data_IF_306551744324
#
_entry.id   IF_306551744324
#
_cell.length_a   1.000
_cell.length_b   1.000
_cell.length_c   1.000
_cell.angle_alpha   90.00
_cell.angle_beta   90.00
_cell.angle_gamma   90.00
#
_symmetry.space_group_name_H-M   'P 1'
#
loop_
_entity.id
_entity.type
_entity.pdbx_description
1 polymer ?
#
# COMPACT_ATOMS: atom_id res chain seq x y z
N UNK A 1 -37.07 -46.59 -20.76
CA UNK A 1 -36.16 -46.29 -20.53
C UNK A 1 -36.38 -44.46 -19.83
N UNK A 2 -36.51 -44.45 -19.08
CA UNK A 2 -36.97 -43.47 -18.11
C UNK A 2 -35.32 -42.86 -17.54
N UNK A 3 -34.98 -41.71 -18.49
CA UNK A 3 -33.97 -41.05 -18.09
C UNK A 3 -34.54 -40.10 -16.77
N UNK A 4 -33.64 -40.76 -15.36
CA UNK A 4 -34.06 -39.21 -14.74
C UNK A 4 -33.29 -38.18 -14.73
N UNK A 5 -34.41 -36.99 -14.89
CA UNK A 5 -34.32 -35.73 -14.92
C UNK A 5 -33.40 -35.04 -13.76
N UNK A 6 -31.88 -35.85 -13.41
CA UNK A 6 -31.11 -35.54 -12.69
C UNK A 6 -31.17 -33.88 -12.64
N UNK A 7 -32.32 -33.22 -11.57
CA UNK A 7 -31.82 -31.37 -11.93
C UNK A 7 -30.43 -31.69 -10.77
N UNK A 8 -29.04 -31.02 -10.87
CA UNK A 8 -28.43 -30.92 -10.64
C UNK A 8 -28.99 -29.74 -9.31
N UNK A 9 -28.83 -29.95 -7.93
CA UNK A 9 -28.69 -28.95 -7.10
C UNK A 9 -28.27 -27.74 -7.38
N UNK A 10 -28.75 -26.12 -7.99
CA UNK A 10 -27.93 -25.25 -8.00
C UNK A 10 -27.00 -25.39 -6.60
N UNK A 11 -25.81 -25.30 -6.60
CA UNK A 11 -24.45 -25.81 -5.46
C UNK A 11 -25.23 -23.93 -4.75
N UNK A 12 -25.63 -24.56 -3.53
CA UNK A 12 -25.94 -23.66 -2.88
C UNK A 12 -24.69 -22.54 -2.56
N UNK A 13 -24.61 -21.00 -2.89
CA UNK A 13 -23.45 -20.30 -2.53
C UNK A 13 -22.72 -20.36 -1.39
N UNK A 14 -21.57 -20.47 -1.31
CA UNK A 14 -21.03 -20.66 -0.14
C UNK A 14 -20.87 -19.41 0.78
N UNK A 15 -21.86 -18.95 1.71
CA UNK A 15 -21.43 -17.46 2.01
C UNK A 15 -20.84 -17.33 2.96
N UNK A 16 -19.93 -16.37 3.28
CA UNK A 16 -18.26 -15.96 3.60
C UNK A 16 -19.21 -15.58 5.07
N UNK A 17 -18.92 -16.50 6.00
CA UNK A 17 -19.17 -16.13 7.59
C UNK A 17 -18.07 -15.38 8.23
N UNK A 18 -18.45 -14.17 7.97
CA UNK A 18 -17.33 -13.06 8.53
C UNK A 18 -17.57 -13.12 9.89
N UNK A 19 -18.36 -13.64 10.47
CA UNK A 19 -17.31 -14.00 12.37
C UNK A 19 -17.31 -14.89 12.62
N UNK A 20 -16.46 -15.67 11.53
CA UNK A 20 -15.14 -16.86 11.38
C UNK A 20 -13.99 -16.42 12.12
N UNK A 21 -13.67 -15.36 11.36
CA UNK A 21 -12.60 -14.07 11.49
C UNK A 21 -12.43 -13.64 12.43
N UNK A 22 -13.62 -12.84 13.07
CA UNK A 22 -13.90 -11.62 13.95
C UNK A 22 -12.24 -11.84 15.10
N UNK A 23 -12.62 -13.25 15.60
CA UNK A 23 -11.75 -13.22 16.82
C UNK A 23 -9.97 -12.49 16.59
N UNK A 24 -9.43 -13.44 14.87
CA UNK A 24 -7.89 -13.09 14.67
C UNK A 24 -8.28 -11.69 14.17
N UNK A 25 -9.01 -11.15 13.26
CA UNK A 25 -9.03 -10.09 13.28
C UNK A 25 -8.98 -8.77 14.04
N UNK A 26 -9.60 -9.32 15.24
CA UNK A 26 -9.27 -8.25 16.85
C UNK A 26 -8.11 -8.25 17.38
N UNK A 27 -7.88 -9.50 17.56
CA UNK A 27 -6.16 -9.95 17.73
C UNK A 27 -4.85 -9.12 17.20
N UNK A 28 -5.49 -9.24 15.70
CA UNK A 28 -4.24 -8.47 14.64
C UNK A 28 -4.62 -7.19 14.93
N UNK A 29 -5.47 -6.88 15.42
CA UNK A 29 -6.02 -4.93 15.18
C UNK A 29 -4.81 -4.46 16.98
N UNK A 30 -5.29 -5.48 17.96
CA UNK A 30 -4.90 -5.19 19.26
C UNK A 30 -3.27 -4.83 18.72
N UNK A 31 -2.93 -6.02 18.57
CA UNK A 31 -1.14 -6.00 18.35
C UNK A 31 -0.74 -4.83 17.72
N UNK A 32 -1.59 -4.58 16.76
CA UNK A 32 -1.06 -3.48 15.71
C UNK A 32 -1.10 -2.20 16.35
N UNK A 33 -2.46 -1.61 17.30
CA UNK A 33 -2.21 -0.96 18.10
C UNK A 33 -1.69 -0.32 19.38
N UNK A 34 -0.77 -1.91 20.04
CA UNK A 34 0.26 -2.22 20.75
C UNK A 34 1.37 -1.58 20.32
N UNK A 35 1.76 -2.09 18.63
CA UNK A 35 2.61 -1.67 18.49
C UNK A 35 2.92 -0.34 17.85
N UNK A 36 2.42 0.07 17.54
CA UNK A 36 2.14 1.62 17.11
C UNK A 36 2.25 2.99 18.25
N UNK A 37 1.27 2.24 19.47
CA UNK A 37 1.37 3.30 20.98
C UNK A 37 3.11 2.83 21.11
N UNK A 38 3.83 1.50 20.94
CA UNK A 38 5.50 1.53 21.49
C UNK A 38 5.98 2.53 20.42
N UNK A 39 6.28 2.13 19.21
CA UNK A 39 6.97 3.13 18.36
C UNK A 39 6.40 4.71 18.42
N UNK A 40 4.99 4.91 18.87
CA UNK A 40 5.06 6.72 19.35
C UNK A 40 6.05 6.62 20.61
N UNK A 41 6.15 5.88 21.57
CA UNK A 41 6.99 6.08 22.98
C UNK A 41 8.61 6.02 22.14
N UNK A 42 8.76 5.03 21.19
CA UNK A 42 10.31 5.13 20.67
C UNK A 42 10.28 6.53 20.07
N UNK A 43 9.40 7.34 19.40
CA UNK A 43 9.75 8.38 18.71
C UNK A 43 9.89 9.64 19.94
N UNK A 44 9.52 9.61 20.91
CA UNK A 44 10.32 10.37 21.99
C UNK A 44 11.40 9.85 23.27
N UNK A 45 11.33 8.88 23.42
CA UNK A 45 12.64 8.84 23.58
C UNK A 45 14.33 8.67 23.07
N UNK A 46 13.39 8.01 22.07
CA UNK A 46 14.93 8.75 20.77
C UNK A 46 14.66 8.67 19.25
N UNK A 47 14.68 9.76 19.12
CA UNK A 47 13.77 10.58 18.08
C UNK A 47 14.87 10.02 16.82
N UNK A 48 16.49 10.21 16.95
CA UNK A 48 16.68 9.83 15.96
C UNK A 48 17.05 8.06 15.50
N UNK A 49 16.85 7.38 15.96
CA UNK A 49 17.07 5.68 15.82
C UNK A 49 15.64 5.21 15.33
N UNK A 50 14.71 6.40 15.49
CA UNK A 50 13.29 6.07 15.90
C UNK A 50 12.98 6.51 13.91
N UNK A 51 13.59 7.36 13.58
CA UNK A 51 13.36 7.54 12.26
C UNK A 51 13.82 6.76 11.43
N UNK A 52 15.85 6.21 11.71
CA UNK A 52 15.97 5.52 10.31
C UNK A 52 15.09 4.41 10.55
N UNK A 53 14.72 3.98 11.35
CA UNK A 53 13.70 2.04 11.73
C UNK A 53 12.71 2.67 10.89
N UNK A 54 11.59 3.86 10.85
CA UNK A 54 10.44 3.75 10.43
C UNK A 54 10.86 4.20 8.94
N UNK A 55 11.65 4.84 8.46
CA UNK A 55 11.83 4.67 7.26
C UNK A 55 12.03 3.55 6.49
N UNK A 56 13.06 2.91 7.18
CA UNK A 56 13.23 1.51 6.47
C UNK A 56 12.70 0.55 6.71
N UNK A 57 11.39 0.55 7.94
CA UNK A 57 10.13 -0.48 7.92
C UNK A 57 9.32 0.14 6.14
N UNK A 58 8.77 1.59 6.31
CA UNK A 58 8.24 2.27 5.34
C UNK A 58 8.50 1.58 3.92
N UNK A 59 9.99 2.13 3.92
CA UNK A 59 10.56 1.14 2.15
C UNK A 59 10.15 0.01 2.09
N UNK A 60 10.05 -0.24 3.21
CA UNK A 60 9.66 -2.17 2.80
C UNK A 60 8.31 -2.84 2.70
N UNK A 61 7.65 -2.10 3.41
CA UNK A 61 6.49 -2.30 3.44
C UNK A 61 6.00 -1.56 1.80
N UNK A 62 6.39 -0.47 1.46
CA UNK A 62 6.30 0.39 0.42
C UNK A 62 6.66 -0.44 -1.51
N UNK A 63 7.62 -1.09 -1.06
CA UNK A 63 7.90 -1.97 -2.07
C UNK A 63 7.31 -2.71 -2.33
N UNK A 64 6.95 -3.45 -1.24
CA UNK A 64 6.03 -5.04 -0.95
C UNK A 64 4.53 -4.53 -1.65
N UNK A 65 3.85 -2.94 -1.23
CA UNK A 65 2.94 -2.83 -2.18
C UNK A 65 2.74 -2.46 -3.21
N UNK A 66 3.75 -1.54 -3.70
CA UNK A 66 4.56 -1.10 -5.20
C UNK A 66 4.33 -2.61 -5.90
N UNK A 67 5.31 -3.76 -5.39
CA UNK A 67 5.52 -4.82 -6.20
C UNK A 67 4.18 -5.73 -6.46
N UNK A 68 3.13 -5.63 -5.19
CA UNK A 68 2.05 -6.03 -6.12
C UNK A 68 1.20 -5.43 -7.16
N UNK A 69 1.22 -4.18 -6.78
CA UNK A 69 0.74 -2.78 -7.71
C UNK A 69 0.83 -3.24 -9.20
N UNK A 70 2.27 -3.67 -8.94
CA UNK A 70 3.39 -3.87 -10.52
C UNK A 70 2.39 -5.07 -11.07
N UNK A 71 2.62 -6.27 -10.48
CA UNK A 71 2.03 -7.33 -10.64
C UNK A 71 0.13 -7.61 -11.60
N UNK A 72 -0.35 -7.07 -10.27
CA UNK A 72 -1.82 -6.26 -11.13
C UNK A 72 -2.09 -5.58 -12.09
N UNK A 73 -1.22 -4.47 -12.65
CA UNK A 73 -1.03 -4.09 -14.16
C UNK A 73 -0.16 -5.21 -14.88
N UNK A 74 0.90 -6.20 -14.84
CA UNK A 74 1.23 -7.14 -15.77
C UNK A 74 0.05 -7.53 -15.90
N UNK A 75 -0.62 -8.29 -15.24
CA UNK A 75 -1.44 -9.41 -14.87
C UNK A 75 -2.91 -8.34 -16.57
N UNK A 76 -3.21 -7.80 -15.96
CA UNK A 76 -3.98 -6.92 -17.00
C UNK A 76 -3.64 -6.60 -18.39
N UNK A 77 -1.97 -6.14 -18.70
CA UNK A 77 -1.12 -5.71 -19.87
C UNK A 77 -1.02 -7.24 -20.78
N UNK A 78 -1.09 -8.25 -20.17
CA UNK A 78 -0.97 -9.47 -20.44
C UNK A 78 -1.92 -10.84 -21.12
N UNK A 79 -3.01 -10.25 -20.18
CA UNK A 79 -4.05 -11.46 -20.32
C UNK A 79 -3.51 -12.35 -19.78
N UNK A 80 -3.09 -12.63 -18.40
CA UNK A 80 -2.49 -13.81 -17.77
C UNK A 80 -3.38 -14.75 -17.19
N UNK A 81 -3.93 -15.61 -17.69
CA UNK A 81 -4.97 -16.99 -17.01
C UNK A 81 -4.26 -17.30 -16.48
N UNK A 82 -2.75 -17.77 -15.99
CA UNK A 82 -2.70 -18.12 -14.89
C UNK A 82 -2.63 -17.35 -13.11
N UNK A 83 -2.36 -16.01 -13.35
CA UNK A 83 -2.62 -14.89 -12.39
C UNK A 83 -4.13 -14.90 -11.65
N UNK A 84 -5.10 -15.25 -12.15
CA UNK A 84 -6.20 -15.00 -11.69
C UNK A 84 -7.02 -15.36 -10.65
N UNK A 85 -6.11 -16.54 -10.17
CA UNK A 85 -6.32 -16.86 -8.56
C UNK A 85 -5.85 -15.70 -7.41
N UNK A 86 -4.82 -15.44 -7.83
CA UNK A 86 -4.02 -14.57 -6.97
C UNK A 86 -4.07 -12.92 -7.33
N UNK A 87 -4.70 -12.63 -8.32
CA UNK A 87 -5.27 -11.36 -8.64
C UNK A 87 -5.60 -10.51 -7.15
N UNK A 88 -6.64 -10.88 -7.30
CA UNK A 88 -7.55 -10.22 -5.91
C UNK A 88 -6.61 -9.91 -4.58
N UNK A 89 -5.36 -11.07 -4.12
CA UNK A 89 -5.03 -10.90 -2.72
C UNK A 89 -4.03 -9.65 -3.75
N UNK A 90 -3.73 -9.52 -4.70
CA UNK A 90 -2.33 -8.32 -4.70
C UNK A 90 -3.50 -6.92 -5.10
N UNK A 91 -4.16 -7.06 -5.20
CA UNK A 91 -5.29 -5.93 -5.75
C UNK A 91 -5.24 -5.27 -4.02
N UNK A 92 -5.72 -6.69 -3.41
CA UNK A 92 -6.24 -5.73 -1.64
C UNK A 92 -4.86 -5.38 -0.97
N UNK A 93 -3.52 -6.03 -1.58
CA UNK A 93 -2.30 -5.53 -0.71
C UNK A 93 -2.04 -4.10 -1.36
N UNK A 94 -2.31 -4.33 -2.72
CA UNK A 94 -1.66 -3.07 -3.32
C UNK A 94 -2.48 -1.51 -2.71
N UNK A 95 -3.60 -2.03 -2.49
CA UNK A 95 -4.62 -0.71 -2.15
C UNK A 95 -4.59 -0.59 -0.79
N UNK A 96 -3.56 -0.83 -0.04
CA UNK A 96 -2.71 -0.77 1.28
C UNK A 96 -1.98 0.67 1.15
N UNK A 97 -0.87 0.97 -0.23
CA UNK A 97 -0.58 2.31 -0.64
C UNK A 97 -1.54 3.37 -0.04
N UNK A 98 -3.01 3.61 -0.07
CA UNK A 98 -3.27 4.66 1.21
C UNK A 98 -2.95 4.60 1.97
N UNK A 99 -2.62 3.75 2.86
CA UNK A 99 -2.73 3.66 4.12
C UNK A 99 -1.18 4.02 4.82
N UNK A 100 -0.28 3.68 3.66
CA UNK A 100 0.96 3.85 3.71
C UNK A 100 1.30 5.23 3.70
N UNK A 101 0.47 5.83 2.35
CA UNK A 101 0.38 7.56 2.27
C UNK A 101 0.40 8.06 3.76
N UNK A 102 -0.59 8.01 4.83
CA UNK A 102 -0.40 7.80 5.67
C UNK A 102 0.38 7.81 6.94
N UNK A 103 1.51 6.38 6.51
CA UNK A 103 2.29 6.36 7.49
C UNK A 103 3.45 7.09 6.83
N UNK A 104 3.35 7.58 6.03
CA UNK A 104 4.88 8.33 5.07
C UNK A 104 4.83 10.24 6.67
N UNK A 105 3.69 10.09 6.64
CA UNK A 105 3.32 11.81 7.86
C UNK A 105 4.72 12.02 9.00
N UNK A 106 5.00 10.79 9.52
CA UNK A 106 6.32 10.78 10.69
C UNK A 106 7.69 10.95 9.81
N UNK A 107 7.92 10.68 8.59
CA UNK A 107 8.74 10.66 7.82
C UNK A 107 8.92 12.25 7.31
N UNK A 108 7.80 12.97 7.24
CA UNK A 108 7.94 14.35 7.29
C UNK A 108 8.08 15.12 8.15
N UNK A 109 7.52 14.71 9.11
CA UNK A 109 7.64 15.49 10.75
C UNK A 109 9.61 15.07 10.88
N UNK A 110 10.15 13.98 11.20
CA UNK A 110 11.55 13.72 11.47
C UNK A 110 12.36 13.53 10.31
N UNK A 111 11.83 14.53 8.96
CA UNK A 111 12.81 14.52 7.96
C UNK A 111 13.84 15.33 8.26
N UNK A 112 14.39 16.42 9.27
CA UNK A 112 15.35 16.74 9.43
C UNK A 112 16.51 15.39 9.91
N UNK A 113 16.40 14.73 10.61
CA UNK A 113 17.14 13.44 11.25
C UNK A 113 17.43 12.26 10.20
N UNK A 114 16.59 12.51 9.14
CA UNK A 114 16.64 11.19 8.16
C UNK A 114 17.52 12.20 6.76
N UNK A 115 17.73 13.46 6.14
CA UNK A 115 17.98 13.90 5.56
C UNK A 115 18.78 15.34 6.03
N UNK A 116 20.36 14.85 6.02
CA UNK A 116 20.98 15.76 6.37
C UNK A 116 21.23 17.19 5.65
N UNK A 117 20.95 16.89 4.57
CA UNK A 117 21.30 18.04 3.36
C UNK A 117 20.02 18.99 3.68
N UNK A 118 18.85 18.53 4.22
CA UNK A 118 18.02 19.84 4.51
C UNK A 118 18.23 21.07 5.91
N UNK A 119 19.21 20.86 6.17
CA UNK A 119 20.22 21.50 7.58
C UNK A 119 20.87 22.17 6.92
N UNK A 120 22.04 21.95 5.45
CA UNK A 120 22.53 22.84 5.04
C UNK A 120 22.38 23.94 4.34
N UNK A 121 23.01 24.80 4.82
CA UNK A 121 22.31 26.28 4.23
C UNK A 121 23.14 27.00 2.86
N UNK A 122 23.09 27.25 1.88
CA UNK A 122 23.74 27.70 0.75
C UNK A 122 25.28 28.11 0.94
N UNK A 123 25.82 27.38 -0.11
CA UNK A 123 27.47 28.09 0.05
C UNK A 123 27.99 27.06 0.88
N UNK A 124 27.75 26.58 1.57
CA UNK A 124 28.34 25.55 2.56
C UNK A 124 29.16 24.24 1.59
N UNK A 125 28.15 23.57 0.61
CA UNK A 125 29.08 22.29 -0.60
C UNK A 125 28.18 22.72 -1.76
N UNK A 126 29.03 23.35 -2.78
CA UNK A 126 28.99 23.35 -4.19
C UNK A 126 28.11 21.79 -4.46
N UNK A 127 28.45 20.53 -4.11
CA UNK A 127 27.54 19.55 -4.40
C UNK A 127 26.27 19.51 -4.52
N UNK A 128 25.63 20.24 -3.02
CA UNK A 128 25.06 20.13 -2.47
C UNK A 128 23.69 21.49 -3.56
N UNK A 129 24.35 22.70 -3.58
CA UNK A 129 24.44 24.14 -4.37
C UNK A 129 23.87 23.58 -5.48
N UNK A 130 24.00 22.71 -6.76
CA UNK A 130 24.13 22.22 -7.78
C UNK A 130 22.30 21.98 -7.57
N UNK A 131 22.13 20.65 -6.78
CA UNK A 131 20.96 20.07 -6.59
C UNK A 131 19.65 20.64 -5.61
N UNK A 132 20.14 21.98 -5.09
CA UNK A 132 18.87 22.26 -4.67
C UNK A 132 17.78 22.50 -4.73
N UNK A 133 17.92 22.78 -6.38
CA UNK A 133 15.98 22.67 -6.92
C UNK A 133 15.19 21.67 -7.25
N UNK A 134 15.78 20.41 -6.70
CA UNK A 134 15.93 19.33 -6.23
C UNK A 134 15.35 18.85 -4.94
N UNK A 135 16.09 19.02 -4.56
CA UNK A 135 16.78 18.61 -2.82
C UNK A 135 16.09 20.03 -1.59
N UNK A 136 14.87 20.86 -2.63
CA UNK A 136 14.59 21.92 -1.51
C UNK A 136 12.96 20.97 -0.91
N UNK A 137 13.12 21.06 0.35
CA UNK A 137 11.88 20.79 1.05
C UNK A 137 10.30 20.87 0.45
N UNK A 138 9.93 22.44 -0.26
CA UNK A 138 8.75 22.34 -0.74
C UNK A 138 8.95 20.88 -2.43
N UNK A 139 10.04 21.31 -2.95
CA UNK A 139 9.84 20.62 -4.18
C UNK A 139 9.90 19.31 -3.99
N UNK A 140 10.84 18.42 -2.52
CA UNK A 140 10.47 17.22 -1.85
C UNK A 140 8.87 16.87 -1.51
N UNK A 141 8.41 17.80 -1.06
CA UNK A 141 6.98 17.67 -0.69
C UNK A 141 6.15 17.73 -1.86
N UNK A 142 6.15 17.50 -2.89
CA UNK A 142 5.48 18.19 -3.66
C UNK A 142 5.18 16.65 -4.68
N UNK A 143 6.45 16.40 -4.99
CA UNK A 143 7.18 14.73 -5.23
C UNK A 143 6.27 13.59 -4.52
N UNK A 144 6.82 13.96 -3.32
CA UNK A 144 5.68 12.93 -2.49
C UNK A 144 4.54 13.06 -2.29
N UNK A 145 3.61 14.06 -2.82
CA UNK A 145 2.06 14.46 -2.91
C UNK A 145 1.77 13.53 -4.17
N UNK A 146 2.79 13.86 -5.54
CA UNK A 146 2.10 13.33 -6.87
C UNK A 146 2.68 12.34 -6.67
N UNK A 147 3.68 11.79 -6.58
CA UNK A 147 3.89 9.89 -6.50
C UNK A 147 2.94 9.20 -5.44
N UNK A 148 2.45 9.38 -4.22
CA UNK A 148 1.80 8.71 -3.31
C UNK A 148 0.55 9.01 -3.83
N UNK A 149 -0.26 10.09 -4.39
CA UNK A 149 -1.72 10.37 -5.11
C UNK A 149 -1.40 9.45 -6.58
N UNK A 150 0.00 9.29 -7.02
CA UNK A 150 -0.41 8.66 -8.29
C UNK A 150 -0.46 7.12 -7.90
N UNK A 151 -0.16 6.59 -6.98
CA UNK A 151 0.02 5.07 -6.45
C UNK A 151 -1.50 4.73 -5.99
N UNK A 152 -1.97 5.83 -4.97
CA UNK A 152 -3.10 5.89 -4.29
C UNK A 152 -4.34 5.54 -5.04
N UNK A 153 -4.37 6.74 -6.45
CA UNK A 153 -5.73 6.64 -7.28
C UNK A 153 -5.30 5.75 -8.15
N UNK A 154 -4.18 4.99 -9.15
CA UNK A 154 -4.34 3.75 -10.01
C UNK A 154 -4.25 2.47 -9.10
N UNK A 155 -4.30 2.23 -8.19
CA UNK A 155 -4.24 1.35 -7.16
C UNK A 155 -6.09 1.23 -7.04
N UNK A 156 -6.27 1.92 -6.59
CA UNK A 156 -7.87 1.73 -6.01
C UNK A 156 -8.54 2.03 -7.30
N UNK A 157 -8.30 2.39 -8.19
CA UNK A 157 -8.84 2.48 -9.60
C UNK A 157 -9.11 1.12 -10.41
N UNK A 158 -7.82 0.58 -10.34
CA UNK A 158 -8.03 -0.79 -10.86
C UNK A 158 -8.66 -1.59 -9.95
N UNK A 159 -8.73 -1.73 -8.76
CA UNK A 159 -9.10 -2.55 -7.24
C UNK A 159 -10.79 -2.28 -7.70
N UNK A 160 -11.07 -0.98 -8.02
CA UNK A 160 -12.40 -0.45 -8.35
C UNK A 160 -13.60 -1.21 -9.28
N UNK A 161 -12.49 -1.35 -10.63
CA UNK A 161 -13.00 -1.95 -12.25
C UNK A 161 -12.99 -3.22 -11.52
N UNK A 162 -12.04 -3.83 -11.12
CA UNK A 162 -11.76 -5.47 -11.28
C UNK A 162 -12.79 -5.70 -10.27
N UNK A 163 -13.45 -5.07 -9.20
CA UNK A 163 -14.97 -5.52 -8.22
C UNK A 163 -16.34 -5.60 -9.02
N UNK A 164 -15.99 -4.40 -10.17
CA UNK A 164 -17.12 -3.89 -10.96
C UNK A 164 -17.22 -5.37 -12.01
N UNK A 165 -16.41 -5.57 -12.45
CA UNK A 165 -16.16 -6.76 -13.65
C UNK A 165 -16.69 -8.29 -13.14
N UNK A 166 -16.95 -8.81 -11.64
CA UNK A 166 -17.16 -9.58 -10.79
C UNK A 166 -18.91 -9.22 -10.88
N UNK A 167 -19.23 -8.38 -10.83
CA UNK A 167 -20.82 -7.51 -10.26
C UNK A 167 -21.56 -7.83 -12.15
N UNK A 168 -20.81 -7.18 -12.80
CA UNK A 168 -21.76 -7.19 -13.99
C UNK A 168 -21.37 -8.33 -14.99
N UNK A 169 -20.25 -8.78 -15.13
CA UNK A 169 -20.00 -10.05 -15.76
C UNK A 169 -19.15 -9.45 -17.48
N UNK A 170 -19.32 -8.13 -17.19
CA UNK A 170 -18.85 -7.47 -18.71
C UNK A 170 -17.28 -7.71 -19.10
N UNK A 171 -16.58 -7.85 -20.11
CA UNK A 171 -15.24 -8.73 -20.35
C UNK A 171 -14.71 -6.94 -20.50
N UNK A 172 -15.82 -5.43 -20.74
CA UNK A 172 -14.73 -4.43 -21.52
C UNK A 172 -14.17 -3.83 -20.14
N UNK A 173 -13.70 -4.39 -19.21
CA UNK A 173 -12.95 -3.16 -17.64
C UNK A 173 -12.42 -4.91 -17.36
#
# INVERSE_FOLDING_TARGET
MSERSQTVPTPEGEYFESTRFAGLSFLLGSVALVALVLCALGAVVNPHQFSYSWLFAFAFFFTLCAGCFFWTIVHHATDAEWTVVVRRQLENIAALLAVLALLFVPILLLRHHLYAWMDIPPGHEAALDFKRAYLDFNFFLIRAIVFLGYFIVASQLLRRFSVRQDRDGNPQF
#
